data_IF_448947226569
#
_entry.id   IF_448947226569
#
_cell.length_a   1.000
_cell.length_b   1.000
_cell.length_c   1.000
_cell.angle_alpha   90.00
_cell.angle_beta   90.00
_cell.angle_gamma   90.00
#
_symmetry.space_group_name_H-M   'P 1'
#
loop_
_entity.id
_entity.type
_entity.pdbx_description
1 polymer ?
#
# COMPACT_ATOMS: atom_id res chain seq x y z
N UNK A 1 -7.40 9.06 25.71
CA UNK A 1 -7.88 7.60 24.70
C UNK A 1 -7.73 7.98 23.09
N UNK A 2 -7.79 9.22 22.80
CA UNK A 2 -7.60 9.85 21.40
C UNK A 2 -6.22 9.40 21.26
N UNK A 3 -5.20 10.09 21.86
CA UNK A 3 -3.70 9.80 21.88
C UNK A 3 -3.23 8.13 21.28
N UNK A 4 -4.17 7.50 21.81
CA UNK A 4 -4.11 6.03 21.74
C UNK A 4 -4.00 5.49 20.06
N UNK A 5 -5.61 6.21 20.46
CA UNK A 5 -6.25 5.29 19.26
C UNK A 5 -5.53 6.01 17.88
N UNK A 6 -4.88 7.26 17.83
CA UNK A 6 -3.93 8.29 16.92
C UNK A 6 -2.56 7.27 16.72
N UNK A 7 -2.52 6.75 17.92
CA UNK A 7 -0.74 5.93 17.81
C UNK A 7 -1.19 4.66 17.25
N UNK A 8 -1.85 3.77 17.61
CA UNK A 8 -2.29 2.58 16.91
C UNK A 8 -2.90 3.15 15.69
N UNK A 9 -3.85 3.77 15.24
CA UNK A 9 -4.07 4.28 13.47
C UNK A 9 -2.60 4.03 13.09
N UNK A 10 -1.54 4.97 13.32
CA UNK A 10 -0.20 5.28 13.16
C UNK A 10 0.65 4.02 12.91
N UNK A 11 0.53 3.33 13.93
CA UNK A 11 1.38 1.70 13.39
C UNK A 11 0.42 1.09 12.79
N UNK A 12 -0.89 0.97 12.30
CA UNK A 12 -1.44 0.41 11.64
C UNK A 12 -1.08 0.73 9.51
N UNK A 13 -0.99 1.72 9.59
CA UNK A 13 -0.39 2.75 8.37
C UNK A 13 1.10 2.73 8.44
N UNK A 14 1.81 2.70 9.29
CA UNK A 14 3.15 2.46 9.38
C UNK A 14 3.56 0.79 8.70
N UNK A 15 2.67 -0.01 9.53
CA UNK A 15 2.83 -1.64 9.27
C UNK A 15 2.75 -2.06 7.58
N UNK A 16 1.47 -1.44 7.10
CA UNK A 16 1.13 -1.12 5.63
C UNK A 16 2.40 -0.66 4.70
N UNK A 17 2.43 0.38 5.03
CA UNK A 17 3.66 1.39 4.36
C UNK A 17 5.25 0.04 4.39
N UNK A 18 5.79 -0.56 5.53
CA UNK A 18 6.53 -1.45 5.70
C UNK A 18 6.19 -3.11 4.96
N UNK A 19 4.73 -3.13 4.84
CA UNK A 19 4.64 -4.57 4.29
C UNK A 19 4.81 -4.31 2.42
N UNK A 20 4.68 -3.05 2.06
CA UNK A 20 4.64 -2.51 0.73
C UNK A 20 5.92 -2.59 0.04
N UNK A 21 7.07 -2.00 1.11
CA UNK A 21 8.48 -2.20 1.10
C UNK A 21 9.20 -3.08 0.99
N UNK A 22 8.95 -4.08 2.08
CA UNK A 22 9.00 -5.65 2.41
C UNK A 22 8.89 -6.58 1.24
N UNK A 23 7.63 -6.34 0.55
CA UNK A 23 7.13 -6.88 -0.80
C UNK A 23 7.80 -6.62 -2.04
N UNK A 24 8.26 -5.40 -2.32
CA UNK A 24 9.09 -4.67 -3.68
C UNK A 24 10.39 -5.58 -3.39
N UNK A 25 11.20 -5.32 -1.72
CA UNK A 25 12.44 -6.26 -1.76
C UNK A 25 12.61 -7.43 -2.19
N UNK A 26 11.18 -8.30 -1.26
CA UNK A 26 11.25 -9.65 -1.81
C UNK A 26 10.82 -9.67 -2.82
N UNK A 27 10.35 -8.95 -3.98
CA UNK A 27 9.95 -9.23 -5.61
C UNK A 27 11.70 -9.23 -6.43
N UNK A 28 12.20 -8.14 -5.64
CA UNK A 28 13.13 -7.93 -6.21
C UNK A 28 14.61 -8.77 -5.91
N UNK A 29 14.70 -10.02 -5.20
CA UNK A 29 15.36 -10.76 -4.91
C UNK A 29 14.93 -11.96 -5.68
N UNK A 30 13.50 -12.09 -6.49
CA UNK A 30 13.32 -13.38 -7.32
C UNK A 30 14.15 -13.82 -8.82
N UNK A 31 14.75 -14.36 -8.77
CA UNK A 31 15.14 -14.98 -10.44
C UNK A 31 14.29 -13.99 -11.58
N UNK A 32 14.88 -13.27 -12.28
CA UNK A 32 14.70 -12.62 -13.32
C UNK A 32 13.83 -11.01 -12.84
N UNK A 33 14.14 -10.57 -11.71
CA UNK A 33 14.02 -8.95 -11.21
C UNK A 33 14.86 -8.36 -11.96
N UNK A 34 14.51 -7.27 -12.34
CA UNK A 34 15.64 -6.12 -12.60
C UNK A 34 16.07 -5.60 -11.80
N UNK A 35 17.83 -5.37 -12.55
CA UNK A 35 18.61 -4.95 -12.01
C UNK A 35 18.12 -3.04 -11.38
N UNK A 36 18.99 -3.08 -10.55
CA UNK A 36 18.69 -1.79 -9.00
C UNK A 36 19.42 -0.52 -10.11
N UNK A 37 20.43 -1.06 -11.08
CA UNK A 37 20.34 -0.14 -11.90
C UNK A 37 21.20 1.51 -11.33
N UNK A 38 21.39 1.44 -9.96
CA UNK A 38 22.28 2.42 -9.13
C UNK A 38 23.41 1.63 -8.67
N UNK A 39 24.36 2.62 -8.73
CA UNK A 39 25.96 1.75 -8.34
C UNK A 39 25.68 2.30 -6.94
N UNK A 40 26.67 1.08 -6.72
CA UNK A 40 26.27 0.49 -5.11
C UNK A 40 27.37 1.77 -4.75
N UNK A 41 26.64 2.19 -3.31
CA UNK A 41 26.96 3.15 -2.54
C UNK A 41 27.22 4.90 -2.90
N UNK A 42 25.98 4.63 -4.12
CA UNK A 42 25.12 5.97 -4.24
C UNK A 42 24.36 6.43 -3.26
N UNK A 43 24.36 7.77 -3.05
CA UNK A 43 23.69 8.25 -1.78
C UNK A 43 22.64 8.70 -2.30
N UNK A 44 21.67 8.16 -2.39
CA UNK A 44 20.07 8.65 -2.79
C UNK A 44 19.62 9.84 -2.31
N UNK A 45 20.81 10.61 -1.25
CA UNK A 45 20.07 11.77 -0.48
C UNK A 45 20.65 12.92 -1.16
N UNK A 46 21.84 12.88 -1.76
CA UNK A 46 22.65 13.75 -2.51
C UNK A 46 21.77 13.92 -4.06
N UNK A 47 20.65 13.19 -4.52
CA UNK A 47 19.94 13.47 -6.00
C UNK A 47 19.34 14.86 -6.05
N UNK A 48 19.27 15.46 -7.08
CA UNK A 48 18.19 16.62 -6.98
C UNK A 48 17.13 16.30 -7.65
N UNK A 49 16.52 16.94 -6.93
CA UNK A 49 14.49 16.56 -7.35
C UNK A 49 14.57 16.89 -8.78
N UNK A 50 13.52 15.54 -9.11
CA UNK A 50 13.43 15.62 -10.69
C UNK A 50 14.33 14.52 -11.46
N UNK A 51 15.17 14.05 -10.60
CA UNK A 51 16.41 12.72 -11.27
C UNK A 51 15.82 11.92 -11.27
N UNK A 52 16.12 11.03 -12.56
CA UNK A 52 15.27 9.98 -13.00
C UNK A 52 16.13 8.61 -12.59
N UNK A 53 14.92 7.70 -12.21
CA UNK A 53 15.71 6.09 -11.58
C UNK A 53 15.02 5.60 -12.56
N UNK A 54 15.75 4.41 -12.72
CA UNK A 54 15.55 3.08 -13.65
C UNK A 54 13.92 2.56 -12.98
N UNK A 55 13.02 2.02 -13.77
CA UNK A 55 11.66 1.56 -13.66
C UNK A 55 12.41 -0.31 -13.05
N UNK A 56 12.17 -0.23 -11.69
CA UNK A 56 11.63 -1.78 -10.99
C UNK A 56 11.06 -2.34 -10.22
N UNK A 57 11.65 -3.31 -9.34
CA UNK A 57 10.99 -3.44 -8.43
C UNK A 57 10.42 -2.73 -7.16
N UNK A 58 11.16 -1.62 -7.32
CA UNK A 58 11.67 -0.44 -5.95
C UNK A 58 10.89 0.43 -6.42
N UNK A 59 11.25 0.78 -7.66
CA UNK A 59 10.97 2.31 -8.07
C UNK A 59 9.48 2.65 -9.48
N UNK A 60 8.57 1.47 -9.81
CA UNK A 60 7.85 0.96 -10.03
C UNK A 60 6.37 1.83 -9.39
N UNK A 61 4.99 1.84 -10.24
CA UNK A 61 4.18 2.25 -9.44
C UNK A 61 3.12 1.10 -9.20
N UNK A 62 3.54 -0.07 -8.81
CA UNK A 62 2.97 -0.97 -8.49
C UNK A 62 2.12 -0.51 -7.48
N UNK A 63 1.12 -0.71 -7.12
CA UNK A 63 0.09 -0.60 -5.66
C UNK A 63 0.48 -1.82 -4.68
N UNK A 64 0.32 -1.91 -3.79
CA UNK A 64 -0.28 -2.82 -2.42
C UNK A 64 -0.94 -4.04 -3.05
N UNK A 65 -1.79 -3.76 -3.88
CA UNK A 65 -2.58 -4.93 -4.58
C UNK A 65 -2.07 -5.96 -5.38
N UNK A 66 -1.13 -4.73 -6.80
CA UNK A 66 -0.46 -5.54 -7.43
C UNK A 66 0.77 -5.76 -6.99
N UNK A 67 1.55 -5.75 -6.05
CA UNK A 67 2.35 -6.14 -4.97
C UNK A 67 2.04 -7.55 -4.91
N UNK A 68 0.85 -7.53 -3.59
CA UNK A 68 0.39 -8.78 -3.19
C UNK A 68 0.04 -9.93 -4.00
N UNK A 69 -0.68 -9.66 -5.32
CA UNK A 69 -0.58 -10.71 -5.96
C UNK A 69 0.54 -11.18 -6.98
N UNK A 70 1.50 -10.15 -7.18
CA UNK A 70 2.81 -10.49 -7.59
C UNK A 70 3.78 -11.58 -6.61
N UNK A 71 3.07 -11.77 -5.49
CA UNK A 71 4.54 -12.06 -4.34
C UNK A 71 3.24 -13.36 -3.87
N UNK A 72 1.99 -13.38 -3.99
CA UNK A 72 1.34 -14.54 -4.34
C UNK A 72 1.14 -15.35 -5.18
N UNK A 73 1.53 -14.88 -6.30
CA UNK A 73 1.86 -16.10 -7.26
C UNK A 73 2.58 -16.50 -7.02
N UNK A 74 4.37 -15.56 -7.14
CA UNK A 74 5.64 -16.17 -6.67
C UNK A 74 5.55 -17.11 -5.94
N UNK A 75 4.93 -17.10 -4.38
CA UNK A 75 4.77 -18.00 -3.61
C UNK A 75 3.91 -19.34 -4.03
N UNK A 76 2.62 -19.16 -4.85
CA UNK A 76 2.33 -20.45 -5.05
C UNK A 76 2.90 -21.15 -6.18
N UNK A 77 3.58 -20.65 -7.04
CA UNK A 77 5.08 -21.70 -8.21
C UNK A 77 6.12 -21.87 -7.76
N UNK A 78 6.20 -21.64 -5.79
CA UNK A 78 7.26 -21.81 -5.51
C UNK A 78 6.72 -23.06 -4.62
N UNK A 79 5.32 -23.59 -4.75
CA UNK A 79 5.08 -24.80 -3.89
C UNK A 79 4.32 -23.77 -2.15
N UNK A 80 4.44 -22.95 -2.01
CA UNK A 80 4.23 -21.90 -0.83
C UNK A 80 2.78 -22.31 -0.60
N UNK A 81 2.30 -21.74 0.49
CA UNK A 81 0.55 -21.66 1.12
C UNK A 81 0.85 -20.88 1.82
N UNK A 82 2.08 -19.77 2.31
CA UNK A 82 1.54 -18.80 3.29
C UNK A 82 1.30 -17.28 2.23
N UNK A 83 0.23 -17.27 2.09
CA UNK A 83 -0.22 -16.48 1.04
C UNK A 83 -0.80 -15.10 1.82
N UNK A 84 -0.82 -13.44 1.57
CA UNK A 84 -0.93 -12.62 2.22
C UNK A 84 -2.48 -12.30 1.71
N UNK A 85 -3.11 -12.10 2.50
CA UNK A 85 -4.67 -11.52 2.42
C UNK A 85 -4.98 -10.70 1.72
N UNK A 86 -6.25 -10.66 0.58
CA UNK A 86 -6.18 -9.23 -0.22
C UNK A 86 -7.07 -8.63 0.79
N UNK A 87 -7.51 -8.66 2.02
CA UNK A 87 -8.08 -7.79 2.94
C UNK A 87 -7.47 -6.32 3.80
N UNK A 88 -5.70 -6.77 3.35
CA UNK A 88 -4.95 -5.75 3.68
C UNK A 88 -5.25 -4.84 2.60
N UNK A 89 -5.37 -4.73 1.81
CA UNK A 89 -5.07 -4.11 0.56
C UNK A 89 -6.42 -3.29 0.21
N UNK A 90 -7.58 -3.96 0.79
CA UNK A 90 -9.13 -3.39 1.12
C UNK A 90 -8.79 -2.11 2.31
N UNK A 91 -7.86 -2.99 3.28
CA UNK A 91 -7.75 -2.21 4.61
C UNK A 91 -6.76 -0.41 4.10
N UNK A 92 -5.68 -1.10 3.02
CA UNK A 92 -4.99 0.05 3.14
C UNK A 92 -5.54 0.94 2.01
N UNK A 93 -6.44 0.61 0.98
CA UNK A 93 -7.58 1.27 0.02
C UNK A 93 -8.74 2.46 1.12
N UNK A 94 -8.95 1.94 1.79
CA UNK A 94 -10.19 2.49 3.05
C UNK A 94 -9.15 3.68 3.60
N UNK A 95 -8.12 3.47 3.72
CA UNK A 95 -7.06 4.49 4.50
C UNK A 95 -6.56 5.68 3.49
N UNK A 96 -6.54 5.11 2.17
CA UNK A 96 -6.13 6.32 1.35
C UNK A 96 -7.22 7.03 1.00
N UNK A 97 -8.21 6.42 0.46
CA UNK A 97 -9.64 7.27 0.36
C UNK A 97 -10.68 7.38 1.13
N UNK A 98 -10.50 6.87 2.35
CA UNK A 98 -11.90 7.05 3.37
C UNK A 98 -11.71 8.02 4.58
N UNK A 99 -12.97 8.20 5.11
CA UNK A 99 -12.40 9.20 6.79
C UNK A 99 -12.70 8.38 7.63
N UNK A 100 -11.96 8.93 8.83
CA UNK A 100 -12.10 8.01 10.54
C UNK A 100 -13.44 9.13 10.90
N UNK A 101 -14.38 8.21 11.29
CA UNK A 101 -14.74 9.00 12.17
C UNK A 101 -15.46 8.38 13.54
N UNK A 102 -15.99 8.76 14.96
CA UNK A 102 -16.48 8.70 16.12
C UNK A 102 -17.80 8.97 16.14
N UNK A 103 -18.77 8.02 16.88
CA UNK A 103 -19.91 8.88 17.55
C UNK A 103 -19.84 9.17 18.74
N UNK A 104 -20.82 9.82 18.93
CA UNK A 104 -20.93 10.03 20.80
C UNK A 104 -20.67 8.94 21.97
N UNK A 105 -20.81 7.81 21.57
CA UNK A 105 -20.07 6.55 22.27
C UNK A 105 -18.66 6.58 21.80
N UNK A 106 -17.83 7.05 21.40
CA UNK A 106 -16.52 6.77 20.87
C UNK A 106 -16.27 5.49 20.13
N UNK A 107 -17.42 5.14 19.40
CA UNK A 107 -16.90 4.19 18.54
C UNK A 107 -16.37 4.27 17.46
N UNK A 108 -15.33 4.52 17.08
CA UNK A 108 -14.66 4.87 15.52
C UNK A 108 -15.02 3.35 14.56
N UNK A 109 -15.04 4.11 13.23
CA UNK A 109 -14.91 3.64 11.84
C UNK A 109 -14.66 4.32 11.06
N UNK A 110 -14.05 3.34 10.28
CA UNK A 110 -13.06 3.49 9.29
C UNK A 110 -14.63 3.37 7.55
N UNK A 111 -14.86 5.05 7.35
CA UNK A 111 -15.81 5.58 6.35
C UNK A 111 -14.85 5.19 4.83
N UNK A 112 -15.03 4.01 3.80
CA UNK A 112 -14.48 4.30 2.77
C UNK A 112 -15.43 4.66 1.59
N UNK A 113 -15.43 5.68 1.01
CA UNK A 113 -16.65 6.33 -0.32
C UNK A 113 -16.55 5.52 -1.49
N UNK A 114 -16.96 4.84 -2.23
CA UNK A 114 -17.28 4.60 -3.32
C UNK A 114 -17.73 5.55 -4.46
N UNK A 115 -17.21 5.75 -5.55
CA UNK A 115 -17.89 6.63 -6.89
C UNK A 115 -19.65 6.15 -6.32
N UNK A 116 -20.69 7.26 -7.16
CA UNK A 116 -22.06 7.01 -6.87
C UNK A 116 -22.07 5.84 -8.45
N UNK A 117 -23.01 4.52 -8.20
CA UNK A 117 -22.81 3.46 -8.91
C UNK A 117 -23.98 4.39 -10.06
N UNK A 118 -24.52 5.29 -10.22
CA UNK A 118 -25.75 6.01 -10.74
C UNK A 118 -25.54 7.66 -10.60
N UNK A 119 -25.49 8.22 -11.45
CA UNK A 119 -25.46 9.68 -10.79
C UNK A 119 -26.84 10.20 -11.46
N UNK A 120 -27.93 10.85 -10.62
CA UNK A 120 -29.15 10.80 -10.60
C UNK A 120 -29.14 12.32 -9.95
N UNK A 121 -29.05 13.15 -11.04
CA UNK A 121 -29.08 14.93 -10.64
C UNK A 121 -30.73 15.28 -10.60
N UNK A 122 -31.63 14.54 -9.97
CA UNK A 122 -33.45 14.45 -9.97
C UNK A 122 -33.34 14.37 -7.83
N UNK A 123 -33.94 15.76 -8.01
CA UNK A 123 -33.82 15.98 -6.26
C UNK A 123 -32.80 16.67 -5.49
N UNK A 124 -32.48 17.98 -5.77
CA UNK A 124 -32.22 19.21 -4.96
C UNK A 124 -33.93 20.20 -5.40
N UNK A 125 -34.70 20.09 -4.57
CA UNK A 125 -35.60 21.28 -4.37
C UNK A 125 -35.62 21.45 -2.46
#
# INVERSE_FOLDING_TARGET
MIDNHATRLGEIVGNLQALEMLLRMSLHKLPGAKPLDVPYGTDIYTLPVGHELPENELTNYDSLGMLVNKFNRAVAENGGKQLISTALVELRDALAHGRISANEAYEMRLLKFDKPKKWNCQNFI
#
